data_IF_123565363548
#
_entry.id   IF_123565363548
#
_cell.length_a   1.000
_cell.length_b   1.000
_cell.length_c   1.000
_cell.angle_alpha   90.00
_cell.angle_beta   90.00
_cell.angle_gamma   90.00
#
_symmetry.space_group_name_H-M   'P 1'
#
loop_
_entity.id
_entity.type
_entity.pdbx_description
1 polymer ?
#
# COMPACT_ATOMS: atom_id res chain seq x y z
N UNK A 1 -1.76 -17.36 -24.46
CA UNK A 1 -2.86 -16.97 -23.63
C UNK A 1 -4.21 -17.91 -23.17
N UNK A 2 -3.81 -18.41 -22.27
CA UNK A 2 -4.92 -19.14 -21.57
C UNK A 2 -5.80 -18.32 -20.26
N UNK A 3 -6.90 -18.15 -19.91
CA UNK A 3 -7.79 -17.19 -19.43
C UNK A 3 -7.80 -18.11 -17.90
N UNK A 4 -7.89 -17.75 -16.98
CA UNK A 4 -7.78 -17.59 -15.68
C UNK A 4 -9.05 -16.59 -15.08
N UNK A 5 -10.01 -17.06 -14.13
CA UNK A 5 -10.98 -16.72 -13.42
C UNK A 5 -11.13 -17.09 -12.01
N UNK A 6 -10.48 -15.76 -11.13
CA UNK A 6 -10.52 -15.37 -9.75
C UNK A 6 -11.94 -15.35 -9.46
N UNK A 7 -12.47 -15.56 -8.43
CA UNK A 7 -13.24 -15.03 -7.46
C UNK A 7 -12.25 -13.79 -6.33
N UNK A 8 -12.72 -12.91 -6.08
CA UNK A 8 -12.43 -11.50 -5.12
C UNK A 8 -12.77 -11.32 -4.22
N UNK A 9 -13.02 -11.44 -3.19
CA UNK A 9 -14.34 -11.51 -2.03
C UNK A 9 -13.04 -10.40 -0.77
N UNK A 10 -13.69 -8.87 -0.63
CA UNK A 10 -13.20 -8.28 -0.03
C UNK A 10 -13.98 -8.47 1.82
N UNK A 11 -12.58 -8.74 2.71
CA UNK A 11 -12.92 -8.64 3.99
C UNK A 11 -13.32 -7.30 4.64
N UNK A 12 -14.83 -7.59 4.61
CA UNK A 12 -15.84 -6.96 5.30
C UNK A 12 -17.20 -7.26 5.36
N UNK A 13 -17.73 -6.55 6.01
CA UNK A 13 -19.49 -7.21 6.50
C UNK A 13 -20.37 -7.31 5.78
N UNK A 14 -19.80 -6.38 4.15
CA UNK A 14 -21.14 -6.28 3.10
C UNK A 14 -20.62 -7.89 2.48
N UNK A 15 -19.80 -8.56 2.19
CA UNK A 15 -19.30 -10.17 2.22
C UNK A 15 -18.72 -9.65 0.23
N UNK A 16 -18.64 -8.27 0.01
CA UNK A 16 -18.94 -8.13 -1.66
C UNK A 16 -17.85 -8.70 -2.28
N UNK A 17 -18.27 -9.50 -3.76
CA UNK A 17 -17.35 -10.54 -4.55
C UNK A 17 -17.45 -9.93 -6.07
N UNK A 18 -16.27 -10.17 -6.32
CA UNK A 18 -16.06 -10.01 -8.15
C UNK A 18 -15.80 -11.30 -8.27
N UNK A 19 -16.53 -11.60 -9.45
CA UNK A 19 -15.34 -12.71 -10.49
C UNK A 19 -14.93 -12.03 -11.43
N UNK A 20 -13.20 -12.18 -11.29
CA UNK A 20 -12.80 -11.47 -12.34
C UNK A 20 -11.89 -12.35 -13.53
N UNK A 21 -11.98 -12.38 -15.22
CA UNK A 21 -10.99 -13.31 -15.59
C UNK A 21 -10.16 -12.73 -16.48
N UNK A 22 -9.13 -12.48 -16.00
CA UNK A 22 -7.87 -12.54 -17.18
C UNK A 22 -6.64 -13.10 -17.75
N UNK A 23 -5.85 -12.91 -17.82
CA UNK A 23 -4.71 -13.56 -19.20
C UNK A 23 -3.72 -13.98 -18.48
N UNK A 24 -3.05 -14.92 -19.11
CA UNK A 24 -2.22 -15.44 -18.22
C UNK A 24 -0.55 -14.89 -18.47
N UNK A 25 -0.92 -14.22 -19.61
CA UNK A 25 0.43 -13.30 -20.19
C UNK A 25 0.25 -11.89 -19.53
N UNK A 26 -0.89 -11.32 -18.64
CA UNK A 26 -0.97 -9.91 -17.84
C UNK A 26 -0.58 -10.04 -16.66
N UNK A 27 -0.54 -8.69 -16.33
CA UNK A 27 0.44 -8.75 -14.41
C UNK A 27 -0.35 -8.91 -13.81
N UNK A 28 0.47 -9.10 -12.27
CA UNK A 28 -0.29 -8.46 -11.02
C UNK A 28 -0.69 -7.38 -11.05
N UNK A 29 -0.01 -6.54 -11.76
CA UNK A 29 -0.51 -4.72 -11.89
C UNK A 29 -1.40 -4.28 -12.75
N UNK A 30 -2.32 -5.71 -14.08
CA UNK A 30 -3.24 -5.81 -14.36
C UNK A 30 -4.44 -6.33 -13.19
N UNK A 31 -4.12 -7.03 -12.73
CA UNK A 31 -5.23 -7.46 -11.63
C UNK A 31 -5.73 -6.53 -10.67
N UNK A 32 -4.56 -5.79 -9.96
CA UNK A 32 -4.62 -4.74 -9.25
C UNK A 32 -5.41 -3.43 -9.47
N UNK A 33 -5.10 -3.23 -10.63
CA UNK A 33 -6.05 -2.54 -11.43
C UNK A 33 -7.74 -2.61 -11.61
N UNK A 34 -7.58 -3.98 -12.34
CA UNK A 34 -8.83 -4.99 -12.56
C UNK A 34 -9.89 -5.29 -10.97
N UNK A 35 -9.20 -5.23 -9.69
CA UNK A 35 -9.69 -5.05 -8.33
C UNK A 35 -10.56 -3.77 -8.43
N UNK A 36 -9.28 -2.87 -8.17
CA UNK A 36 -9.98 -1.53 -7.71
C UNK A 36 -11.10 -1.08 -8.74
N UNK A 37 -11.09 -1.69 -9.91
CA UNK A 37 -12.31 -1.08 -10.63
C UNK A 37 -13.54 -1.82 -10.41
N UNK A 38 -13.11 -2.94 -10.48
CA UNK A 38 -14.11 -3.79 -10.13
C UNK A 38 -15.13 -3.15 -8.58
N UNK A 39 -14.19 -2.78 -7.88
CA UNK A 39 -15.16 -2.56 -6.35
C UNK A 39 -15.01 -1.07 -6.21
N UNK A 40 -14.71 0.13 -7.34
CA UNK A 40 -14.73 1.12 -7.05
C UNK A 40 -14.03 2.41 -6.51
N UNK A 41 -12.78 1.19 -6.35
CA UNK A 41 -11.95 2.32 -5.20
C UNK A 41 -10.74 2.73 -6.68
N UNK A 42 -10.37 4.34 -6.13
CA UNK A 42 -10.20 5.22 -6.70
C UNK A 42 -8.48 5.44 -6.34
N UNK A 43 -8.18 5.41 -5.35
CA UNK A 43 -6.90 5.73 -4.55
C UNK A 43 -5.91 5.70 -5.63
N UNK A 44 -4.28 6.05 -4.76
CA UNK A 44 -3.27 5.75 -5.20
C UNK A 44 -2.31 4.62 -4.65
N UNK A 45 -3.00 4.18 -3.36
CA UNK A 45 -2.48 3.94 -2.10
C UNK A 45 -1.65 2.39 -2.93
N UNK A 46 -0.38 2.06 -1.76
CA UNK A 46 0.64 1.27 -1.89
C UNK A 46 -0.44 -0.07 -1.57
N UNK A 47 0.19 -1.55 -2.24
CA UNK A 47 -0.41 -2.60 -1.97
C UNK A 47 0.28 -3.85 -2.47
N UNK A 48 0.19 -5.15 -1.81
CA UNK A 48 0.92 -5.76 -2.01
C UNK A 48 -0.15 -7.82 -2.49
N UNK A 49 0.05 -8.21 -3.35
CA UNK A 49 -0.04 -9.78 -3.30
C UNK A 49 0.74 -10.66 -2.70
N UNK A 50 0.01 -11.64 -1.66
CA UNK A 50 0.70 -12.92 -0.94
C UNK A 50 0.69 -13.88 -1.67
N UNK A 51 1.29 -14.61 -2.51
CA UNK A 51 0.68 -16.21 -2.86
C UNK A 51 0.48 -16.87 -2.00
N UNK A 52 -0.54 -17.36 -1.68
CA UNK A 52 -1.16 -18.34 -0.54
C UNK A 52 -1.73 -19.34 -0.91
N UNK A 53 -1.81 -20.47 0.52
CA UNK A 53 -1.91 -22.21 0.21
C UNK A 53 -3.38 -22.06 0.98
N UNK A 54 -3.82 -23.43 1.08
CA UNK A 54 -5.16 -23.92 1.30
C UNK A 54 -5.37 -23.70 2.27
N UNK A 55 -4.95 -23.07 3.69
CA UNK A 55 -5.26 -22.18 4.76
C UNK A 55 -5.19 -20.98 4.94
N UNK A 56 -4.77 -20.01 3.57
CA UNK A 56 -4.94 -19.05 3.28
C UNK A 56 -3.34 -18.36 4.11
N UNK A 57 -2.31 -19.47 3.92
CA UNK A 57 -1.32 -18.50 4.53
C UNK A 57 -0.82 -17.75 3.97
N UNK A 58 -0.13 -16.24 4.22
CA UNK A 58 0.95 -15.65 2.88
C UNK A 58 2.38 -16.06 3.16
N UNK A 59 2.49 -16.97 2.00
CA UNK A 59 3.74 -17.05 1.09
C UNK A 59 4.77 -15.42 0.72
N UNK A 60 5.05 -16.23 -0.92
CA UNK A 60 5.73 -15.08 -1.52
C UNK A 60 5.45 -13.87 -1.44
N UNK A 61 5.83 -12.72 -1.36
CA UNK A 61 4.95 -11.34 -1.51
C UNK A 61 5.05 -10.43 -3.54
N UNK A 62 4.62 -10.12 -3.80
CA UNK A 62 4.38 -9.44 -4.64
C UNK A 62 4.36 -7.78 -4.76
N UNK A 63 4.87 -6.92 -4.48
CA UNK A 63 4.20 -5.41 -4.16
C UNK A 63 4.28 -4.52 -5.38
N UNK A 64 3.49 -3.94 -4.91
CA UNK A 64 3.34 -2.43 -6.06
C UNK A 64 4.53 -1.72 -6.68
N UNK A 65 5.68 -1.08 -5.85
CA UNK A 65 6.66 -0.48 -5.94
C UNK A 65 7.82 -1.33 -4.49
N UNK A 66 8.90 -1.02 -4.68
CA UNK A 66 9.51 -0.97 -3.82
C UNK A 66 9.55 -0.58 -2.52
N UNK A 67 9.30 -1.16 -1.56
CA UNK A 67 8.90 -0.44 -0.15
C UNK A 67 10.69 -0.45 0.78
N UNK A 68 11.82 -0.69 0.19
CA UNK A 68 13.06 -0.40 0.99
C UNK A 68 12.89 -1.46 2.24
N UNK A 69 12.00 -2.50 2.36
CA UNK A 69 12.42 -3.06 3.69
C UNK A 69 12.62 -4.44 3.24
N UNK A 70 13.46 -5.21 1.99
CA UNK A 70 13.56 -5.81 1.24
C UNK A 70 15.16 -6.24 2.29
N UNK A 71 14.97 -7.77 2.77
CA UNK A 71 16.55 -8.19 3.67
C UNK A 71 17.64 -8.33 2.45
N UNK A 72 18.84 -8.41 2.88
CA UNK A 72 19.79 -7.61 2.24
C UNK A 72 20.08 -8.58 0.89
N UNK A 73 20.09 -8.61 -0.31
CA UNK A 73 19.69 -9.29 -1.54
C UNK A 73 18.59 -10.33 -2.08
N UNK A 74 17.48 -10.12 -1.32
CA UNK A 74 16.13 -10.88 -1.49
C UNK A 74 15.44 -9.25 -1.92
N UNK A 75 15.30 -8.38 -3.09
CA UNK A 75 14.35 -7.84 -3.52
C UNK A 75 13.10 -8.73 -4.03
N UNK A 76 11.77 -8.39 -3.99
CA UNK A 76 10.61 -9.00 -4.60
C UNK A 76 10.57 -8.63 -5.96
N UNK A 77 9.79 -9.20 -6.51
CA UNK A 77 9.47 -8.85 -8.00
C UNK A 77 8.51 -7.94 -8.26
N UNK A 78 8.20 -6.93 -9.24
CA UNK A 78 6.95 -5.57 -8.81
C UNK A 78 6.09 -6.91 -9.85
N UNK A 79 5.15 -5.84 -9.07
CA UNK A 79 3.74 -6.31 -9.58
C UNK A 79 3.20 -6.24 -11.26
N UNK A 80 4.42 -5.46 -11.72
CA UNK A 80 4.12 -5.31 -13.48
C UNK A 80 5.61 -6.13 -14.24
N UNK A 81 5.94 -6.81 -13.16
CA UNK A 81 7.27 -8.13 -13.57
C UNK A 81 7.13 -8.96 -13.94
N UNK A 82 5.59 -9.64 -12.92
CA UNK A 82 5.26 -10.48 -12.44
C UNK A 82 3.76 -11.16 -13.36
N UNK A 83 3.88 -12.28 -14.10
CA UNK A 83 2.46 -12.32 -15.09
C UNK A 83 2.24 -13.42 -14.11
N UNK A 84 0.63 -13.22 -14.16
CA UNK A 84 -0.32 -14.50 -13.28
C UNK A 84 -0.15 -15.95 -13.72
N UNK A 85 0.48 -15.81 -14.92
CA UNK A 85 1.00 -17.74 -15.02
C UNK A 85 2.45 -18.16 -13.99
N UNK A 86 2.65 -17.13 -13.41
CA UNK A 86 4.10 -17.36 -12.83
C UNK A 86 3.58 -17.98 -11.37
N UNK A 87 2.19 -17.75 -10.90
CA UNK A 87 2.27 -18.27 -9.78
C UNK A 87 0.83 -19.04 -9.67
N UNK A 88 0.49 -19.35 -10.41
CA UNK A 88 -0.98 -21.04 -10.64
C UNK A 88 0.38 -21.97 -10.27
N UNK A 89 -0.32 -22.61 -9.51
CA UNK A 89 0.99 -23.61 -9.02
C UNK A 89 -0.58 -25.13 -8.83
N UNK A 90 -1.71 -24.72 -8.50
CA UNK A 90 -2.96 -25.67 -8.20
C UNK A 90 -4.42 -25.13 -9.36
N UNK A 91 -5.57 -25.79 -9.32
CA UNK A 91 -6.60 -25.22 -9.86
C UNK A 91 -7.27 -24.51 -8.94
N UNK A 92 -6.83 -24.13 -7.96
CA UNK A 92 -7.72 -23.53 -6.55
C UNK A 92 -6.69 -22.87 -5.89
N UNK A 93 -5.33 -22.06 -6.70
CA UNK A 93 -4.27 -21.76 -5.92
C UNK A 93 -5.08 -20.02 -5.74
N UNK A 94 -4.55 -19.63 -4.40
CA UNK A 94 -5.14 -18.12 -3.72
C UNK A 94 -3.80 -17.41 -3.44
N UNK A 95 -4.40 -16.35 -3.20
CA UNK A 95 -3.81 -14.54 -3.13
C UNK A 95 -4.57 -14.28 -1.80
N UNK A 96 -3.53 -13.63 -0.97
CA UNK A 96 -4.31 -12.45 -0.08
C UNK A 96 -3.60 -11.70 -1.12
N UNK A 97 -4.38 -10.17 -1.34
CA UNK A 97 -4.86 -9.32 -1.95
C UNK A 97 -4.67 -7.92 -0.52
N UNK A 98 -3.57 -7.26 -0.53
CA UNK A 98 -3.71 -5.79 0.42
C UNK A 98 -3.43 -4.67 -0.09
N UNK A 99 -4.59 -4.35 -0.05
CA UNK A 99 -4.74 -2.74 -0.43
C UNK A 99 -5.04 -1.26 0.71
N UNK A 100 -3.65 -0.42 0.37
CA UNK A 100 -3.85 0.69 1.55
C UNK A 100 -3.68 -0.08 2.72
N UNK A 101 -2.22 0.29 3.12
CA UNK A 101 -1.61 0.04 4.44
C UNK A 101 -1.80 1.10 5.43
N UNK A 102 -2.40 1.58 5.19
CA UNK A 102 -3.07 2.92 6.44
C UNK A 102 -4.62 1.77 6.79
N UNK A 103 -5.50 2.06 5.91
CA UNK A 103 -6.87 1.46 6.01
C UNK A 103 -6.66 -0.34 6.62
N UNK A 104 -5.86 -0.87 5.54
CA UNK A 104 -5.69 -2.38 5.68
C UNK A 104 -6.89 -3.02 4.68
N UNK A 105 -7.21 -2.52 3.54
CA UNK A 105 -8.24 -3.32 2.61
C UNK A 105 -7.85 -4.84 2.00
N UNK A 106 -8.25 -5.95 2.60
CA UNK A 106 -7.80 -6.93 2.72
C UNK A 106 -9.00 -7.77 1.43
N UNK A 107 -8.42 -8.46 0.44
CA UNK A 107 -9.12 -9.14 -0.20
C UNK A 107 -8.67 -10.87 -0.34
N UNK A 108 -9.67 -11.69 -0.26
CA UNK A 108 -9.46 -12.95 -0.32
C UNK A 108 -9.56 -13.79 -2.18
N UNK A 109 -8.98 -13.67 -2.75
CA UNK A 109 -8.31 -14.22 -4.36
C UNK A 109 -7.99 -15.29 -4.07
N UNK A 110 -9.10 -16.05 -5.23
CA UNK A 110 -9.17 -17.24 -5.37
C UNK A 110 -9.38 -17.59 -6.83
N UNK A 111 -8.71 -18.71 -7.48
CA UNK A 111 -8.86 -19.55 -8.84
C UNK A 111 -9.72 -20.43 -8.90
N UNK A 112 -11.14 -19.97 -9.66
CA UNK A 112 -12.11 -20.92 -9.29
C UNK A 112 -12.26 -21.50 -10.64
N UNK A 113 -11.36 -21.19 -12.20
CA UNK A 113 -11.44 -21.71 -13.14
C UNK A 113 -10.73 -21.53 -14.14
N UNK A 114 -10.29 -21.99 -15.02
CA UNK A 114 -9.36 -22.22 -16.58
C UNK A 114 -10.27 -21.95 -17.91
N UNK A 115 -9.54 -21.70 -18.41
CA UNK A 115 -10.51 -21.55 -19.75
C UNK A 115 -10.19 -21.04 -21.02
N UNK A 116 -10.49 -20.89 -22.37
CA UNK A 116 -9.70 -20.40 -23.54
C UNK A 116 -10.49 -18.95 -23.77
N UNK A 117 -9.40 -18.63 -23.99
CA UNK A 117 -10.24 -16.50 -24.67
C UNK A 117 -11.23 -17.01 -25.57
N UNK A 118 -12.31 -15.81 -25.73
CA UNK A 118 -13.44 -15.70 -25.88
C UNK A 118 -13.18 -15.09 -27.04
N UNK A 119 -13.19 -15.25 -28.26
CA UNK A 119 -13.24 -14.23 -29.33
C UNK A 119 -13.77 -12.87 -29.40
N UNK A 120 -12.96 -11.73 -29.74
CA UNK A 120 -13.50 -10.21 -29.96
C UNK A 120 -13.93 -9.82 -28.17
N UNK A 121 -13.21 -10.67 -27.12
CA UNK A 121 -13.23 -10.26 -25.96
C UNK A 121 -11.89 -9.76 -25.61
N UNK A 122 -12.30 -8.52 -24.65
CA UNK A 122 -10.64 -7.74 -24.14
C UNK A 122 -10.70 -8.12 -22.65
N UNK A 123 -9.37 -8.15 -22.53
CA UNK A 123 -9.26 -8.84 -20.68
C UNK A 123 -8.20 -7.92 -20.32
N UNK A 124 -8.14 -7.78 -18.70
CA UNK A 124 -9.10 -8.42 -18.02
C UNK A 124 -10.57 -7.63 -17.79
N UNK A 125 -11.21 -8.71 -17.14
CA UNK A 125 -12.79 -8.38 -17.11
C UNK A 125 -13.84 -8.78 -16.56
N UNK A 126 -14.58 -8.02 -15.57
CA UNK A 126 -15.58 -8.53 -14.46
C UNK A 126 -16.95 -9.14 -14.88
N UNK A 127 -17.04 -10.35 -14.70
CA UNK A 127 -18.32 -11.82 -15.42
C UNK A 127 -19.44 -11.94 -14.17
N UNK A 128 -19.03 -11.20 -12.94
CA UNK A 128 -20.22 -11.56 -11.84
C UNK A 128 -19.85 -10.70 -11.00
N UNK A 129 -21.20 -9.67 -9.98
CA UNK A 129 -20.41 -8.58 -9.36
C UNK A 129 -21.74 -9.49 -8.57
N UNK A 130 -21.21 -9.37 -7.12
CA UNK A 130 -22.54 -9.63 -5.98
C UNK A 130 -22.33 -8.80 -4.95
N UNK A 131 -23.37 -8.13 -4.34
CA UNK A 131 -23.03 -7.03 -2.68
C UNK A 131 -22.95 -5.79 -3.52
N UNK A 132 -22.98 -5.14 -2.88
CA UNK A 132 -22.16 -3.29 -2.77
C UNK A 132 -21.30 -3.54 -2.09
N UNK A 133 -20.20 -2.73 -2.59
CA UNK A 133 -18.50 -2.69 -2.34
C UNK A 133 -19.00 -1.46 -1.58
N UNK A 134 -18.00 -1.72 0.18
CA UNK A 134 -17.45 -0.39 1.06
C UNK A 134 -17.15 0.46 -0.03
N UNK A 135 -17.45 1.81 0.58
CA UNK A 135 -16.52 3.10 0.09
C UNK A 135 -15.24 2.89 0.52
N UNK A 136 -13.73 3.43 -0.30
CA UNK A 136 -12.71 3.39 0.01
C UNK A 136 -12.11 3.59 1.33
N UNK A 137 -12.95 5.16 1.69
CA UNK A 137 -12.77 5.74 2.86
C UNK A 137 -13.72 5.04 3.66
N UNK A 138 -14.27 4.03 3.81
CA UNK A 138 -15.14 3.94 4.97
C UNK A 138 -14.79 3.29 6.48
N UNK A 139 -13.31 3.46 6.22
CA UNK A 139 -12.79 2.97 7.59
C UNK A 139 -11.73 3.96 8.23
N UNK A 140 -12.11 5.45 8.01
CA UNK A 140 -11.26 6.55 7.97
C UNK A 140 -11.89 7.15 9.79
N UNK A 141 -12.96 6.76 9.61
CA UNK A 141 -14.08 7.31 11.35
C UNK A 141 -13.14 5.60 12.55
N UNK A 142 -13.06 4.56 11.78
CA UNK A 142 -12.52 3.53 12.71
C UNK A 142 -11.32 4.21 13.27
N UNK A 143 -10.49 4.51 12.77
CA UNK A 143 -8.88 5.40 12.60
C UNK A 143 -8.99 6.22 14.15
N UNK A 144 -9.93 7.24 14.03
CA UNK A 144 -10.13 8.07 14.61
C UNK A 144 -10.99 8.12 16.10
N UNK A 145 -11.58 6.83 15.79
CA UNK A 145 -12.34 6.72 17.26
C UNK A 145 -12.26 6.40 18.12
N UNK A 146 -10.46 6.11 18.64
CA UNK A 146 -9.74 5.58 19.33
C UNK A 146 -8.86 6.76 19.69
N UNK A 147 -8.96 7.78 19.30
CA UNK A 147 -8.50 9.30 19.74
C UNK A 147 -8.69 10.07 20.49
N UNK A 148 -10.16 9.92 20.27
CA UNK A 148 -11.23 11.07 21.69
C UNK A 148 -10.54 11.21 22.73
N UNK A 149 -9.70 10.23 23.83
CA UNK A 149 -9.64 10.44 25.09
C UNK A 149 -7.74 10.61 24.75
N UNK A 150 -7.26 11.57 24.43
CA UNK A 150 -5.89 11.93 24.88
C UNK A 150 -5.58 13.23 25.84
N UNK A 151 -5.19 12.70 27.03
CA UNK A 151 -5.31 13.68 28.37
C UNK A 151 -4.20 14.51 28.03
N UNK A 152 -2.99 14.86 26.60
CA UNK A 152 -1.85 15.60 26.73
C UNK A 152 -2.52 16.18 25.42
N UNK A 153 -3.90 16.30 24.66
CA UNK A 153 -4.50 17.34 24.08
C UNK A 153 -4.70 18.64 24.76
N UNK A 154 -3.90 19.41 24.48
CA UNK A 154 -3.61 20.64 24.84
C UNK A 154 -4.54 21.75 24.43
N UNK A 155 -5.43 22.03 25.20
CA UNK A 155 -6.54 22.99 24.43
C UNK A 155 -5.91 24.07 23.93
N UNK A 156 -6.42 24.37 22.70
CA UNK A 156 -5.47 25.53 21.89
C UNK A 156 -5.59 27.04 22.55
N UNK A 157 -5.34 27.08 23.77
CA UNK A 157 -5.62 28.68 24.07
C UNK A 157 -5.06 29.25 23.27
N UNK A 158 -5.49 30.91 22.83
CA UNK A 158 -4.58 31.27 22.18
C UNK A 158 -3.69 32.13 23.11
N UNK A 159 -2.51 31.51 23.20
CA UNK A 159 -1.27 32.68 23.64
C UNK A 159 -0.91 33.95 23.34
N UNK A 160 -1.77 35.07 23.58
CA UNK A 160 -1.59 36.73 23.69
C UNK A 160 -0.20 36.60 24.22
N UNK A 161 0.78 37.03 23.18
CA UNK A 161 2.24 37.70 24.05
C UNK A 161 1.58 38.76 24.41
N UNK A 162 1.58 39.26 25.20
CA UNK A 162 2.14 40.56 26.01
C UNK A 162 3.57 40.69 26.19
N UNK A 163 4.02 42.36 25.53
CA UNK A 163 5.16 42.50 25.71
C UNK A 163 5.35 43.38 26.92
N UNK A 164 6.71 44.23 27.10
CA UNK A 164 6.59 44.89 28.64
C UNK A 164 6.71 43.50 29.65
N UNK A 165 8.19 43.44 30.73
CA UNK A 165 8.73 44.37 30.97
C UNK A 165 10.00 43.41 31.90
N UNK A 166 11.10 44.05 31.99
CA UNK A 166 12.29 45.23 31.65
C UNK A 166 13.08 45.29 32.79
N UNK A 167 14.48 44.35 32.14
CA UNK A 167 15.20 43.99 33.25
C UNK A 167 16.88 44.48 32.98
N UNK A 168 17.45 45.55 32.86
CA UNK A 168 18.95 45.83 32.54
C UNK A 168 19.45 45.27 33.75
N UNK A 169 20.95 45.65 34.37
CA UNK A 169 22.30 45.91 33.29
C UNK A 169 23.23 45.20 34.41
N UNK A 170 24.53 44.92 34.41
CA UNK A 170 25.73 44.99 33.34
C UNK A 170 27.04 43.90 33.32
N UNK A 171 27.59 44.16 32.62
CA UNK A 171 29.14 44.22 32.95
C UNK A 171 30.11 43.00 32.18
N UNK A 172 30.52 43.40 31.29
CA UNK A 172 32.12 43.55 30.96
C UNK A 172 32.90 42.38 31.37
N UNK A 173 33.47 41.20 30.26
CA UNK A 173 35.42 41.89 29.64
C UNK A 173 35.36 41.25 28.13
N UNK A 174 35.70 41.73 27.71
CA UNK A 174 36.97 41.57 26.47
C UNK A 174 37.49 40.50 26.35
N UNK A 175 38.56 39.85 24.99
CA UNK A 175 38.83 40.22 23.96
C UNK A 175 39.19 40.05 22.96
N UNK A 176 39.13 40.04 21.58
CA UNK A 176 39.89 39.35 20.08
C UNK A 176 39.69 38.11 20.33
N UNK A 177 40.09 37.15 19.32
CA UNK A 177 40.60 38.16 18.04
C UNK A 177 40.69 36.88 16.81
N UNK A 178 40.67 37.70 15.01
CA UNK A 178 40.36 37.06 14.04
C UNK A 178 41.52 35.45 13.57
N UNK A 179 41.46 35.08 13.17
CA UNK A 179 42.16 34.29 12.00
C UNK A 179 41.28 33.38 11.22
N UNK A 180 41.37 34.30 10.46
CA UNK A 180 40.83 33.12 8.70
C UNK A 180 40.96 31.65 8.06
N UNK A 181 40.38 30.78 7.68
CA UNK A 181 40.38 30.50 6.73
C UNK A 181 42.11 29.92 5.44
N UNK A 182 41.61 29.26 4.64
CA UNK A 182 42.22 28.54 3.84
C UNK A 182 44.13 27.51 4.21
N UNK A 183 43.63 26.02 4.19
CA UNK A 183 44.58 25.50 3.23
C UNK A 183 44.21 23.95 2.68
N UNK A 184 44.58 23.66 2.02
CA UNK A 184 44.16 22.88 0.62
C UNK A 184 45.23 22.25 0.44
N UNK A 185 45.18 20.50 0.77
CA UNK A 185 46.68 19.92 0.98
C UNK A 185 46.12 18.41 1.02
N UNK A 186 46.27 17.52 -0.49
CA UNK A 186 46.20 16.06 -0.57
C UNK A 186 47.14 15.71 0.39
N UNK A 187 47.47 14.15 0.99
CA UNK A 187 48.42 13.50 0.56
C UNK A 187 47.77 11.46 0.62
N UNK A 188 48.19 11.05 0.05
CA UNK A 188 47.64 9.58 0.03
C UNK A 188 48.44 8.62 0.71
N UNK A 189 47.31 7.75 1.15
CA UNK A 189 47.73 6.23 1.19
C UNK A 189 46.52 5.38 1.34
#
# INVERSE_FOLDING_TARGET
>A
MRIYRFRVLIDHPSEAFRDIEIGSEQSFLDLHKAIKEAFGFIGQEMACFYVSDEDWGKGPEIPLADLGFAEEGHVPALMEEVYISDHIRSTSQRFIYAYDFLHLWMFMVELIGAGDPVEGTDYPRVVLSMKEAPGEHSKEDDLTSGIEDDPYATDAEEHHYDEDDGFHEDSDHDEYGHGNIDDLGEEYR
#
